data_IF_572417218777
#
_entry.id   IF_572417218777
#
_cell.length_a   1.000
_cell.length_b   1.000
_cell.length_c   1.000
_cell.angle_alpha   90.00
_cell.angle_beta   90.00
_cell.angle_gamma   90.00
#
_symmetry.space_group_name_H-M   'P 1'
#
loop_
_entity.id
_entity.type
_entity.pdbx_description
1 polymer ?
#
# COMPACT_ATOMS: atom_id res chain seq x y z
N UNK A 1 -28.03 -15.65 4.03
CA UNK A 1 -27.64 -15.85 5.68
C UNK A 1 -27.12 -14.68 6.74
N UNK A 2 -27.66 -13.57 7.39
CA UNK A 2 -27.21 -12.70 7.83
C UNK A 2 -26.81 -13.11 9.15
N UNK A 3 -24.90 -13.02 9.01
CA UNK A 3 -24.83 -13.19 10.09
C UNK A 3 -25.04 -12.19 11.90
N UNK A 4 -26.19 -12.30 12.00
CA UNK A 4 -25.94 -11.30 13.46
C UNK A 4 -24.85 -10.67 14.25
N UNK A 5 -24.32 -9.40 13.71
CA UNK A 5 -23.52 -8.93 14.03
C UNK A 5 -23.54 -8.65 15.30
N UNK A 6 -22.43 -8.90 16.79
CA UNK A 6 -21.79 -8.92 17.25
C UNK A 6 -21.52 -7.38 17.96
N UNK A 7 -22.14 -6.95 19.04
CA UNK A 7 -22.30 -5.64 19.58
C UNK A 7 -20.58 -5.13 19.57
N UNK A 8 -19.81 -5.77 19.78
CA UNK A 8 -18.56 -5.51 19.38
C UNK A 8 -17.88 -5.10 18.05
N UNK A 9 -18.24 -5.88 17.30
CA UNK A 9 -17.94 -5.79 15.93
C UNK A 9 -18.25 -4.63 15.17
N UNK A 10 -20.07 -3.85 15.89
CA UNK A 10 -20.51 -2.84 15.12
C UNK A 10 -20.02 -1.84 15.99
N UNK A 11 -19.58 -1.38 17.00
CA UNK A 11 -18.75 -0.63 17.63
C UNK A 11 -17.57 -0.84 16.73
N UNK A 12 -16.74 -1.72 16.41
CA UNK A 12 -15.34 -1.32 15.43
C UNK A 12 -15.38 -0.12 14.64
N UNK A 13 -16.42 -0.92 13.84
CA UNK A 13 -16.40 -0.10 12.50
C UNK A 13 -17.18 1.20 12.56
N UNK A 14 -18.08 1.64 13.77
CA UNK A 14 -18.44 2.76 13.89
C UNK A 14 -17.20 3.76 14.24
N UNK A 15 -15.87 3.21 15.24
CA UNK A 15 -14.98 3.38 15.37
C UNK A 15 -14.01 3.76 14.21
N UNK A 16 -14.32 3.06 13.16
CA UNK A 16 -13.55 3.04 11.90
C UNK A 16 -14.00 4.46 11.51
N UNK A 17 -15.28 4.18 10.67
CA UNK A 17 -16.05 5.42 10.70
C UNK A 17 -15.64 6.63 11.62
N UNK A 18 -15.86 7.35 12.83
CA UNK A 18 -15.37 7.85 13.42
C UNK A 18 -13.85 8.78 13.12
N UNK A 19 -12.80 7.72 13.50
CA UNK A 19 -11.49 8.28 12.88
C UNK A 19 -11.43 8.69 11.28
N UNK A 20 -11.98 8.09 10.74
CA UNK A 20 -12.28 8.55 8.94
C UNK A 20 -12.39 9.70 9.09
N UNK A 21 -13.43 10.36 9.70
CA UNK A 21 -14.08 11.62 9.86
C UNK A 21 -12.97 12.29 10.20
N UNK A 22 -12.22 12.14 11.36
CA UNK A 22 -11.71 13.00 12.16
C UNK A 22 -10.49 13.16 10.77
N UNK A 23 -9.90 12.05 10.26
CA UNK A 23 -8.88 12.09 9.03
C UNK A 23 -9.03 12.98 7.83
N UNK A 24 -10.66 12.97 7.46
CA UNK A 24 -10.92 13.73 6.45
C UNK A 24 -10.69 15.18 6.50
N UNK A 25 -11.37 15.52 8.02
CA UNK A 25 -11.40 16.82 8.67
C UNK A 25 -9.66 17.44 8.74
N UNK A 26 -8.68 16.49 9.30
CA UNK A 26 -7.38 17.50 9.30
C UNK A 26 -6.87 17.33 7.85
N UNK A 27 -7.18 16.30 6.64
CA UNK A 27 -6.58 16.83 5.69
C UNK A 27 -7.15 17.97 5.14
N UNK A 28 -8.73 18.02 4.54
CA UNK A 28 -9.47 19.41 4.30
C UNK A 28 -8.93 20.68 5.34
N UNK A 29 -9.04 20.33 6.33
CA UNK A 29 -8.36 22.06 7.31
C UNK A 29 -7.07 22.34 6.54
N UNK A 30 -6.08 21.16 6.69
CA UNK A 30 -4.46 21.15 5.91
C UNK A 30 -4.69 21.82 4.76
N UNK A 31 -5.18 21.56 4.07
CA UNK A 31 -5.40 21.90 2.56
C UNK A 31 -6.07 23.47 2.73
N UNK A 32 -7.36 23.86 3.16
CA UNK A 32 -7.44 25.07 3.60
C UNK A 32 -6.76 25.94 4.15
N UNK A 33 -6.21 25.64 5.41
CA UNK A 33 -4.88 26.56 5.99
C UNK A 33 -3.85 26.86 4.70
N UNK A 34 -3.17 26.06 4.10
CA UNK A 34 -2.38 26.23 3.01
C UNK A 34 -2.53 26.68 1.84
N UNK A 35 -4.17 26.87 1.51
CA UNK A 35 -4.78 27.73 0.42
C UNK A 35 -5.13 28.79 1.15
N UNK A 36 -5.47 29.11 1.97
CA UNK A 36 -5.71 30.66 3.01
C UNK A 36 -4.08 31.30 2.85
N UNK A 37 -3.04 30.44 3.25
CA UNK A 37 -1.74 31.08 3.55
C UNK A 37 -1.53 31.52 2.14
N UNK A 38 -1.81 31.52 1.09
CA UNK A 38 -1.64 31.88 -0.32
C UNK A 38 -2.38 33.39 -0.54
N UNK A 39 -3.68 33.28 -0.16
CA UNK A 39 -4.74 33.85 -0.57
C UNK A 39 -5.86 33.97 0.18
N UNK A 40 -6.64 35.09 0.69
CA UNK A 40 -7.46 35.37 1.58
C UNK A 40 -8.75 35.13 1.24
N UNK A 41 -9.16 33.94 0.55
CA UNK A 41 -10.31 33.35 -0.38
C UNK A 41 -10.67 31.96 -0.11
N UNK A 42 -11.75 31.17 -0.25
CA UNK A 42 -11.84 30.13 0.09
C UNK A 42 -11.72 29.61 -1.72
N UNK A 43 -10.28 28.56 -1.76
CA UNK A 43 -9.94 27.91 -3.15
C UNK A 43 -11.17 27.61 -3.94
N UNK A 44 -11.34 27.89 -5.28
CA UNK A 44 -12.40 27.21 -6.33
C UNK A 44 -13.14 25.87 -6.09
N UNK A 45 -11.81 25.28 -5.88
CA UNK A 45 -12.11 23.48 -6.21
C UNK A 45 -11.93 23.11 -4.54
N UNK A 46 -12.15 23.95 -3.77
CA UNK A 46 -12.49 23.39 -2.38
C UNK A 46 -13.10 22.26 -2.25
N UNK A 47 -14.72 22.51 -2.63
CA UNK A 47 -16.06 21.25 -2.75
C UNK A 47 -15.47 20.68 -3.33
N UNK A 48 -14.56 20.20 -4.61
CA UNK A 48 -14.49 19.27 -5.21
C UNK A 48 -12.96 18.54 -4.75
N UNK A 49 -12.38 18.85 -3.90
CA UNK A 49 -11.64 18.71 -3.32
C UNK A 49 -12.14 17.78 -2.05
N UNK A 50 -13.06 18.40 -1.02
CA UNK A 50 -13.60 18.09 -0.10
C UNK A 50 -14.36 16.63 -1.01
N UNK A 51 -15.35 16.82 -1.63
CA UNK A 51 -16.03 15.72 -2.36
C UNK A 51 -15.53 14.09 -2.52
N UNK A 52 -13.91 14.63 -3.51
CA UNK A 52 -12.78 13.77 -3.86
C UNK A 52 -12.15 13.06 -2.72
N UNK A 53 -11.80 13.53 -1.99
CA UNK A 53 -10.84 13.04 -0.45
C UNK A 53 -12.45 12.39 0.31
N UNK A 54 -13.46 12.58 0.48
CA UNK A 54 -14.22 11.92 1.24
C UNK A 54 -14.82 10.87 0.52
N UNK A 55 -15.22 10.44 -0.60
CA UNK A 55 -15.62 9.71 -1.83
C UNK A 55 -14.67 8.48 -1.50
N UNK A 56 -12.80 8.74 -1.66
CA UNK A 56 -11.93 8.17 -1.73
C UNK A 56 -12.00 7.06 -0.41
N UNK A 57 -12.43 7.81 0.98
CA UNK A 57 -12.54 7.65 1.92
C UNK A 57 -13.76 6.33 2.15
N UNK A 58 -14.82 6.65 1.97
CA UNK A 58 -16.17 6.19 1.85
C UNK A 58 -16.00 4.68 1.00
N UNK A 59 -15.45 5.09 -0.27
CA UNK A 59 -15.30 3.76 -1.36
C UNK A 59 -14.16 2.82 -0.69
N UNK A 60 -13.30 3.13 0.52
CA UNK A 60 -12.62 2.36 0.59
C UNK A 60 -13.14 1.46 1.88
N UNK A 61 -13.41 2.60 2.92
CA UNK A 61 -14.24 2.15 4.15
C UNK A 61 -15.68 0.41 3.53
N UNK A 62 -16.30 1.37 2.51
CA UNK A 62 -16.98 0.27 2.05
C UNK A 62 -16.49 -1.00 1.66
N UNK A 63 -15.45 -0.85 0.86
CA UNK A 63 -14.74 -1.72 0.34
C UNK A 63 -14.40 -3.25 1.14
N UNK A 64 -13.63 -2.30 2.01
CA UNK A 64 -13.04 -3.25 3.61
C UNK A 64 -14.49 -3.37 4.22
N UNK A 65 -15.90 -2.88 4.47
CA UNK A 65 -16.83 -3.33 5.21
C UNK A 65 -17.10 -4.63 4.50
N UNK A 66 -17.25 -4.77 3.20
CA UNK A 66 -17.43 -6.01 2.63
C UNK A 66 -16.63 -7.26 2.06
N UNK A 67 -15.71 -6.94 1.46
CA UNK A 67 -14.45 -7.44 1.29
C UNK A 67 -13.54 -8.18 2.57
N UNK A 68 -13.32 -7.13 3.68
CA UNK A 68 -12.54 -7.20 4.95
C UNK A 68 -13.31 -7.62 6.18
N UNK A 69 -14.45 -8.19 6.39
CA UNK A 69 -15.05 -7.71 7.37
C UNK A 69 -15.00 -7.81 8.90
N UNK A 70 -13.69 -8.63 8.82
CA UNK A 70 -13.05 -9.11 9.83
C UNK A 70 -11.27 -8.06 10.18
N UNK A 71 -11.25 -7.60 9.25
CA UNK A 71 -10.23 -6.44 9.27
C UNK A 71 -9.68 -5.24 10.00
N UNK A 72 -8.65 -5.46 10.85
CA UNK A 72 -8.75 -4.20 12.17
C UNK A 72 -9.36 -2.61 11.92
N UNK A 73 -9.91 -2.47 12.42
CA UNK A 73 -11.18 -1.04 12.07
C UNK A 73 -9.89 0.36 12.12
N UNK A 74 -8.39 -0.01 13.03
CA UNK A 74 -7.84 1.35 13.16
C UNK A 74 -7.03 1.53 11.70
N UNK A 75 -6.77 0.76 10.99
CA UNK A 75 -5.65 0.93 9.98
C UNK A 75 -6.08 1.56 8.83
N UNK A 76 -7.39 1.59 8.51
CA UNK A 76 -7.96 2.53 7.63
C UNK A 76 -8.00 4.19 7.96
N UNK A 77 -8.40 4.59 8.82
CA UNK A 77 -8.20 5.87 9.06
C UNK A 77 -6.99 6.13 9.19
N UNK A 78 -5.78 5.28 10.11
CA UNK A 78 -4.78 5.62 9.98
C UNK A 78 -3.84 6.23 8.50
N UNK A 79 -4.50 4.92 7.37
CA UNK A 79 -3.49 5.18 6.04
C UNK A 79 -4.33 6.27 5.75
N UNK A 80 -5.34 6.91 5.75
CA UNK A 80 -6.41 7.63 5.30
C UNK A 80 -5.58 9.21 5.97
N UNK A 81 -5.05 9.07 7.41
CA UNK A 81 -4.47 10.34 7.72
C UNK A 81 -3.46 10.79 7.34
N UNK A 82 -2.72 9.76 6.99
CA UNK A 82 -1.04 9.49 6.52
C UNK A 82 -1.38 10.49 5.42
N UNK A 83 -1.94 9.92 4.00
CA UNK A 83 -2.02 10.37 3.04
C UNK A 83 -2.58 11.30 2.78
N UNK A 84 -3.40 11.84 3.53
CA UNK A 84 -4.00 13.24 3.37
C UNK A 84 -2.79 13.80 3.79
N UNK A 85 -2.10 13.70 4.94
CA UNK A 85 -1.40 14.81 5.47
C UNK A 85 -0.23 14.55 4.12
N UNK A 86 0.48 13.60 3.27
CA UNK A 86 1.29 13.54 2.78
C UNK A 86 0.82 14.28 1.19
N UNK A 87 -0.68 14.55 0.94
CA UNK A 87 -1.14 15.02 -0.26
C UNK A 87 -1.16 16.60 -0.26
N UNK A 88 -1.55 16.82 1.19
CA UNK A 88 -1.19 18.59 1.68
C UNK A 88 0.13 18.79 1.58
N UNK A 89 1.14 18.12 2.09
CA UNK A 89 2.49 18.32 2.36
C UNK A 89 3.24 18.34 0.07
N UNK A 90 2.49 17.06 -0.48
CA UNK A 90 3.00 17.84 -1.83
C UNK A 90 2.22 19.18 -2.45
N UNK A 91 0.80 19.23 -2.12
CA UNK A 91 0.37 20.35 -2.71
C UNK A 91 1.23 21.66 -2.32
N UNK A 92 1.83 21.73 -0.92
CA UNK A 92 2.43 23.05 -0.33
C UNK A 92 3.71 23.11 -1.03
N UNK A 93 4.31 22.03 -1.47
CA UNK A 93 5.71 21.92 -2.41
C UNK A 93 5.06 22.67 -4.05
N UNK A 94 4.14 21.85 -4.83
CA UNK A 94 3.61 22.48 -5.60
C UNK A 94 3.12 23.84 -5.94
N UNK A 95 3.20 24.64 -4.95
CA UNK A 95 3.26 26.63 -4.89
C UNK A 95 4.54 26.89 -5.44
N UNK A 96 5.75 26.04 -4.92
CA UNK A 96 6.87 26.72 -4.97
C UNK A 96 7.29 25.73 -6.32
N UNK A 97 7.13 25.10 -6.63
CA UNK A 97 7.66 24.22 -7.75
C UNK A 97 7.31 24.86 -9.22
N UNK A 98 7.82 24.77 -10.26
CA UNK A 98 7.40 24.71 -11.60
C UNK A 98 6.35 23.94 -12.03
N UNK A 99 5.56 24.46 -12.53
CA UNK A 99 4.43 23.76 -13.38
C UNK A 99 4.64 22.35 -13.49
N UNK A 100 5.57 22.07 -14.72
CA UNK A 100 5.97 21.04 -14.93
C UNK A 100 6.90 19.73 -14.16
N UNK A 101 7.31 20.28 -13.08
CA UNK A 101 7.67 19.28 -12.09
C UNK A 101 6.16 19.25 -11.01
N UNK A 102 5.03 19.93 -10.66
CA UNK A 102 3.87 19.62 -9.94
C UNK A 102 3.39 18.02 -9.95
N UNK A 103 3.24 17.67 -8.78
CA UNK A 103 2.91 16.36 -8.85
C UNK A 103 1.13 16.38 -7.42
N UNK A 104 1.35 17.11 -7.17
CA UNK A 104 -0.54 17.09 -6.15
C UNK A 104 -1.53 16.21 -7.35
N UNK A 105 -1.79 16.89 -8.34
CA UNK A 105 -3.12 15.76 -8.86
C UNK A 105 -2.49 14.44 -9.43
N UNK A 106 -1.26 14.35 -9.70
CA UNK A 106 -1.22 12.73 -10.14
C UNK A 106 -1.05 12.47 -8.99
N UNK A 107 -0.84 12.75 -7.79
CA UNK A 107 -0.61 11.98 -6.42
C UNK A 107 -2.21 11.63 -5.88
N UNK A 108 -3.01 12.29 -6.35
CA UNK A 108 -4.69 12.10 -6.25
C UNK A 108 -4.92 10.99 -7.08
N UNK A 109 -4.64 10.98 -8.39
CA UNK A 109 -5.08 10.04 -9.08
C UNK A 109 -4.38 8.69 -8.50
N UNK A 110 -3.14 8.48 -8.34
CA UNK A 110 -2.49 7.63 -7.61
C UNK A 110 -3.12 7.18 -6.68
N UNK A 111 -3.59 7.83 -5.48
CA UNK A 111 -4.48 7.33 -4.21
C UNK A 111 -5.33 6.47 -4.85
N UNK A 112 -6.55 7.87 -5.66
CA UNK A 112 -7.71 6.50 -6.42
C UNK A 112 -7.38 5.71 -6.78
N UNK A 113 -6.25 5.41 -7.72
CA UNK A 113 -5.98 3.69 -8.37
C UNK A 113 -5.50 3.10 -7.03
N UNK A 114 -4.61 3.23 -6.08
CA UNK A 114 -3.97 2.66 -4.78
C UNK A 114 -5.33 1.95 -4.38
N UNK A 115 -6.57 3.27 -4.09
CA UNK A 115 -8.00 2.46 -3.44
C UNK A 115 -8.48 0.96 -4.01
N UNK A 116 -8.62 1.70 -5.72
CA UNK A 116 -8.71 0.83 -6.12
C UNK A 116 -8.14 -0.84 -6.36
N UNK A 117 -6.61 -0.86 -6.48
CA UNK A 117 -5.88 -1.78 -6.15
C UNK A 117 -6.55 -2.57 -5.19
N UNK A 118 -6.63 -2.01 -3.85
CA UNK A 118 -6.90 -2.57 -2.76
C UNK A 118 -8.10 -3.01 -2.68
N UNK A 119 -8.86 -2.53 -3.26
CA UNK A 119 -10.10 -3.23 -2.82
C UNK A 119 -9.98 -4.12 -4.27
N UNK A 120 -9.82 -4.09 -5.16
CA UNK A 120 -9.38 -5.66 -5.88
C UNK A 120 -8.61 -6.78 -5.18
N UNK A 121 -7.50 -6.67 -4.90
CA UNK A 121 -7.20 -7.32 -4.10
C UNK A 121 -7.44 -8.34 -2.73
N UNK A 122 -8.23 -7.19 -1.94
CA UNK A 122 -9.24 -7.63 -1.36
C UNK A 122 -10.53 -8.80 -1.66
N UNK A 123 -10.85 -8.41 -2.90
CA UNK A 123 -11.85 -9.06 -3.29
C UNK A 123 -11.00 -10.18 -4.16
N UNK A 124 -10.20 -10.24 -4.88
CA UNK A 124 -9.06 -11.30 -5.53
C UNK A 124 -8.76 -12.80 -4.25
N UNK A 125 -7.93 -11.75 -3.16
CA UNK A 125 -7.79 -13.09 -1.72
C UNK A 125 -8.14 -12.79 -1.07
N UNK A 126 -9.31 -13.53 -0.99
CA UNK A 126 -10.33 -14.66 0.01
C UNK A 126 -9.45 -15.08 1.00
N UNK A 127 -8.51 -16.25 0.67
CA UNK A 127 -7.68 -17.11 1.37
C UNK A 127 -6.25 -16.72 1.41
N UNK A 128 -6.00 -16.55 2.26
CA UNK A 128 -4.52 -16.45 2.56
C UNK A 128 -3.46 -17.46 2.41
N UNK A 129 -3.95 -18.55 2.71
CA UNK A 129 -3.30 -19.85 2.98
C UNK A 129 -3.49 -20.71 1.31
N UNK A 130 -3.85 -20.08 0.42
CA UNK A 130 -4.22 -20.58 -0.83
C UNK A 130 -2.88 -19.83 -1.44
N UNK A 131 -2.37 -18.55 -0.88
CA UNK A 131 -1.07 -18.21 -1.50
C UNK A 131 0.19 -19.11 -1.44
N UNK A 132 0.29 -19.80 -0.32
CA UNK A 132 1.02 -20.74 -0.18
C UNK A 132 1.60 -21.94 -1.17
N UNK A 133 0.69 -22.07 -1.82
CA UNK A 133 0.29 -23.20 -2.67
C UNK A 133 1.24 -22.39 -4.09
N UNK A 134 1.50 -21.44 -4.28
CA UNK A 134 1.56 -20.58 -5.58
C UNK A 134 3.15 -19.83 -5.35
N UNK A 135 3.92 -20.30 -3.64
CA UNK A 135 5.46 -20.07 -3.42
C UNK A 135 6.05 -19.70 -4.47
N UNK A 136 6.46 -20.60 -5.07
CA UNK A 136 7.37 -20.80 -5.95
C UNK A 136 7.19 -20.21 -7.53
N UNK A 137 5.97 -19.92 -7.69
CA UNK A 137 5.08 -18.61 -8.38
C UNK A 137 5.61 -17.18 -8.23
N UNK A 138 5.50 -16.94 -6.73
CA UNK A 138 5.75 -15.61 -6.49
C UNK A 138 7.49 -15.46 -6.09
N UNK A 139 8.29 -16.32 -5.82
CA UNK A 139 9.61 -16.34 -6.08
C UNK A 139 10.10 -16.07 -7.17
N UNK A 140 9.41 -16.84 -8.74
CA UNK A 140 9.72 -16.90 -9.94
C UNK A 140 9.48 -15.47 -10.51
N UNK A 141 8.37 -14.58 -9.92
CA UNK A 141 7.55 -13.56 -10.14
C UNK A 141 8.83 -12.21 -9.63
N UNK A 142 8.78 -11.88 -8.46
CA UNK A 142 9.75 -11.73 -7.58
C UNK A 142 10.63 -11.15 -7.94
N UNK A 143 11.56 -12.55 -8.43
CA UNK A 143 13.18 -12.64 -8.94
C UNK A 143 13.24 -12.10 -10.29
N UNK A 144 11.98 -12.29 -10.97
CA UNK A 144 11.83 -11.62 -12.31
C UNK A 144 11.72 -10.73 -12.77
N UNK A 145 10.40 -9.91 -11.54
CA UNK A 145 10.67 -8.38 -11.56
C UNK A 145 12.22 -7.78 -11.17
N UNK A 146 12.98 -8.06 -10.47
CA UNK A 146 14.62 -7.66 -10.33
C UNK A 146 15.34 -7.37 -11.12
N UNK A 147 15.02 -8.73 -12.11
CA UNK A 147 15.94 -8.61 -13.17
C UNK A 147 15.36 -8.13 -13.91
N UNK A 148 14.22 -7.30 -14.39
CA UNK A 148 13.32 -7.01 -15.33
C UNK A 148 13.77 -5.65 -16.06
N UNK A 149 14.63 -4.62 -15.17
CA UNK A 149 15.29 -3.54 -15.60
C UNK A 149 16.53 -4.01 -15.82
N UNK A 150 17.43 -5.05 -16.13
CA UNK A 150 18.65 -5.58 -16.85
C UNK A 150 18.12 -5.65 -18.18
N UNK A 151 17.50 -6.04 -18.70
CA UNK A 151 16.35 -6.50 -20.12
C UNK A 151 16.56 -4.62 -21.16
N UNK A 152 17.36 -5.04 -21.67
CA UNK A 152 17.95 -3.93 -22.99
C UNK A 152 16.29 -3.70 -23.64
N UNK A 153 16.36 -2.43 -23.45
CA UNK A 153 15.65 -1.92 -24.22
C UNK A 153 14.66 -1.52 -23.31
N UNK A 154 14.03 -1.94 -21.77
CA UNK A 154 12.55 -1.78 -20.91
C UNK A 154 13.67 -0.77 -20.07
N UNK A 155 14.67 -1.09 -19.08
CA UNK A 155 15.00 -0.22 -18.38
C UNK A 155 15.65 1.19 -18.42
N UNK A 156 14.96 1.97 -18.20
CA UNK A 156 15.99 3.30 -17.89
C UNK A 156 16.68 3.87 -16.80
N UNK A 157 17.83 4.81 -17.08
CA UNK A 157 18.36 5.33 -15.96
C UNK A 157 17.89 6.78 -15.37
N UNK A 158 17.66 6.18 -14.01
CA UNK A 158 17.45 7.53 -13.35
C UNK A 158 18.07 7.51 -12.21
N UNK A 159 18.73 9.17 -12.13
CA UNK A 159 19.65 9.27 -10.64
C UNK A 159 20.45 8.16 -11.03
N UNK A 160 21.59 8.15 -12.28
CA UNK A 160 22.74 6.63 -11.91
C UNK A 160 21.98 5.78 -11.71
N UNK A 161 21.23 5.30 -11.58
CA UNK A 161 20.43 3.78 -11.60
C UNK A 161 19.48 3.38 -12.22
N UNK A 162 19.81 1.83 -12.71
CA UNK A 162 18.67 1.10 -13.66
C UNK A 162 17.78 0.43 -13.06
N UNK A 163 16.87 1.00 -12.31
CA UNK A 163 15.79 0.64 -11.42
C UNK A 163 14.57 0.85 -11.88
N UNK A 164 14.11 1.40 -12.83
CA UNK A 164 12.49 1.54 -13.57
C UNK A 164 12.58 1.12 -14.74
N UNK A 165 11.24 1.18 -15.16
CA UNK A 165 11.24 0.18 -16.50
C UNK A 165 10.11 1.65 -17.01
N UNK A 166 10.08 2.03 -18.08
CA UNK A 166 9.33 2.79 -18.91
C UNK A 166 8.09 1.82 -19.83
N UNK A 167 6.78 1.96 -19.63
CA UNK A 167 5.86 1.08 -19.94
C UNK A 167 4.60 2.17 -20.32
N UNK A 168 5.27 2.63 -21.77
CA UNK A 168 4.36 4.46 -22.56
C UNK A 168 4.46 4.58 -21.80
N UNK A 169 3.59 5.51 -21.21
CA UNK A 169 2.87 6.71 -20.44
C UNK A 169 3.64 6.51 -18.52
N UNK A 170 3.59 5.24 -18.43
CA UNK A 170 4.11 5.10 -16.77
C UNK A 170 5.09 4.27 -16.41
N UNK A 171 5.88 5.14 -15.64
CA UNK A 171 7.21 4.86 -14.79
C UNK A 171 6.82 3.86 -13.81
N UNK A 172 7.10 2.58 -14.01
CA UNK A 172 7.12 1.69 -12.79
C UNK A 172 8.41 1.11 -11.88
N UNK A 173 8.44 0.75 -11.15
CA UNK A 173 9.58 0.58 -10.27
C UNK A 173 9.52 -1.13 -9.86
N UNK A 174 9.64 -2.10 -11.01
CA UNK A 174 9.89 -3.78 -10.53
C UNK A 174 9.90 -4.21 -9.25
N UNK A 175 11.13 -3.54 -8.71
CA UNK A 175 11.36 -3.38 -7.55
C UNK A 175 10.62 -3.57 -6.11
N UNK A 176 9.45 -2.26 -6.57
CA UNK A 176 7.91 -2.51 -5.50
C UNK A 176 7.31 -3.53 -5.25
N UNK A 177 7.01 -4.31 -6.69
CA UNK A 177 6.22 -5.63 -6.98
C UNK A 177 7.48 -6.53 -6.54
N UNK A 178 8.39 -6.92 -6.40
CA UNK A 178 9.29 -7.91 -6.09
C UNK A 178 9.51 -7.54 -4.64
N UNK A 179 9.36 -6.47 -3.89
CA UNK A 179 9.20 -6.47 -2.77
C UNK A 179 7.59 -7.60 -2.00
N UNK A 180 6.58 -7.43 -2.65
CA UNK A 180 5.54 -8.06 -2.15
C UNK A 180 5.57 -9.28 -2.30
N UNK A 181 6.23 -9.47 -3.79
CA UNK A 181 5.70 -11.00 -4.24
C UNK A 181 6.89 -11.90 -3.38
N UNK A 182 8.20 -11.56 -2.84
CA UNK A 182 9.10 -11.87 -2.60
C UNK A 182 8.85 -12.35 -0.40
N UNK A 183 7.84 -11.44 -0.15
CA UNK A 183 7.51 -11.41 1.09
C UNK A 183 6.38 -12.39 1.36
N UNK A 184 5.68 -12.43 0.33
CA UNK A 184 4.70 -13.94 0.17
C UNK A 184 5.60 -15.21 0.48
N UNK A 185 6.32 -15.59 -0.83
CA UNK A 185 7.38 -16.43 -0.71
C UNK A 185 8.24 -17.06 0.58
N UNK A 186 8.69 -15.91 1.22
CA UNK A 186 9.58 -15.74 2.37
C UNK A 186 8.62 -16.29 3.44
N UNK A 187 7.16 -15.41 3.74
CA UNK A 187 6.39 -15.97 4.80
C UNK A 187 6.23 -17.62 4.10
N UNK A 188 5.40 -17.78 3.21
CA UNK A 188 4.93 -19.35 2.98
C UNK A 188 6.52 -20.24 2.99
N UNK A 189 7.44 -20.02 2.69
CA UNK A 189 8.45 -20.87 3.34
C UNK A 189 8.91 -21.18 4.39
N UNK A 190 8.97 -19.98 4.73
CA UNK A 190 9.48 -19.69 6.31
C UNK A 190 8.46 -20.81 7.35
N UNK A 191 6.89 -20.30 6.81
CA UNK A 191 5.88 -20.86 7.72
C UNK A 191 6.03 -22.73 7.51
N UNK A 192 6.55 -22.90 6.03
CA UNK A 192 6.52 -24.70 6.14
C UNK A 192 7.60 -25.21 6.43
N UNK A 193 8.70 -24.73 6.79
CA UNK A 193 9.72 -24.83 7.59
C UNK A 193 10.47 -24.58 8.59
N UNK A 194 9.32 -23.92 9.60
CA UNK A 194 9.40 -23.74 10.79
C UNK A 194 10.00 -24.55 11.54
N UNK A 195 9.52 -26.01 11.78
CA UNK A 195 10.58 -27.11 12.63
C UNK A 195 11.37 -26.88 12.35
N UNK A 196 11.95 -27.10 11.06
CA UNK A 196 13.73 -27.84 10.61
C UNK A 196 14.49 -26.39 10.86
N UNK A 197 14.10 -25.49 11.18
CA UNK A 197 14.76 -23.88 11.19
C UNK A 197 15.00 -23.95 12.75
N UNK A 198 13.96 -24.04 13.70
CA UNK A 198 14.03 -24.27 15.00
C UNK A 198 14.89 -25.86 15.49
N UNK A 199 15.07 -26.83 14.55
CA UNK A 199 15.94 -28.19 14.99
C UNK A 199 17.31 -27.30 15.27
N UNK A 200 17.54 -26.20 14.48
CA UNK A 200 18.96 -25.61 14.71
C UNK A 200 20.28 -26.77 14.80
N UNK A 201 20.28 -27.62 14.34
CA UNK A 201 21.27 -28.20 13.95
C UNK A 201 23.39 -28.30 13.62
N UNK A 202 23.32 -26.88 13.72
CA UNK A 202 24.39 -26.68 13.90
C UNK A 202 24.78 -25.27 15.05
N UNK A 203 25.53 -25.34 16.41
CA UNK A 203 25.93 -24.71 16.97
C UNK A 203 27.22 -23.47 16.43
N UNK A 204 27.42 -21.84 16.04
CA UNK A 204 27.98 -21.47 15.67
C UNK A 204 27.56 -20.07 16.74
N UNK A 205 28.57 -20.12 17.91
CA UNK A 205 28.76 -18.78 19.25
C UNK A 205 27.42 -19.66 19.62
N UNK A 206 26.84 -18.28 20.48
CA UNK A 206 25.49 -18.27 21.29
C UNK A 206 24.57 -19.02 20.25
N UNK A 207 24.34 -19.06 19.14
CA UNK A 207 23.05 -18.91 18.29
C UNK A 207 23.35 -20.66 17.53
N UNK A 208 21.94 -21.43 18.03
CA UNK A 208 22.00 -22.58 16.81
C UNK A 208 21.45 -22.13 15.22
N UNK A 209 22.32 -22.38 14.27
CA UNK A 209 21.66 -22.51 13.05
C UNK A 209 21.52 -23.46 11.93
N UNK A 210 20.35 -23.86 11.18
CA UNK A 210 20.34 -25.27 10.70
C UNK A 210 20.87 -25.06 9.42
N UNK A 211 20.84 -26.10 8.89
CA UNK A 211 22.16 -26.88 7.62
C UNK A 211 21.97 -26.02 6.81
N UNK A 212 22.93 -25.44 5.65
CA UNK A 212 22.37 -24.44 4.71
C UNK A 212 21.96 -25.24 3.90
N UNK A 213 21.58 -26.42 3.46
CA UNK A 213 20.47 -27.21 2.47
C UNK A 213 19.30 -27.06 3.01
N UNK A 214 18.90 -26.09 3.93
CA UNK A 214 17.61 -26.23 4.59
C UNK A 214 17.02 -24.66 4.58
N UNK A 215 18.34 -23.87 4.31
CA UNK A 215 18.34 -22.42 4.18
C UNK A 215 17.33 -21.19 2.43
N UNK A 216 18.01 -22.77 1.32
CA UNK A 216 17.01 -22.19 0.00
C UNK A 216 15.73 -23.02 -0.07
N UNK A 217 14.81 -23.05 -0.48
CA UNK A 217 13.96 -23.86 -1.69
C UNK A 217 14.52 -24.38 -2.73
N UNK A 218 14.85 -25.97 -1.95
CA UNK A 218 15.11 -26.85 -2.64
C UNK A 218 13.99 -27.89 -2.92
#
# INVERSE_FOLDING_TARGET
MSAVRTPLASQRRNAELGLGVVAILVTVGGYLLLALSSAPALPSDFWFFLAFISSLFFVAHIGVRFLAPNAEPTLLPLVTMLNGLGFVMISRLDLVLPESQRTARTQAVWIAVGIGVCCLVLGLVRNIDALRRYRSIFLALGVGALLLPLLPGLGYEANNARLWIHLGPLNFQPGEAAKVLLVIFFAAYLGDNRELLRAGTRRIGRMFLPAPRHLGPL
#
